data_IF_425669104296
#
_entry.id   IF_425669104296
#
_cell.length_a   1.000
_cell.length_b   1.000
_cell.length_c   1.000
_cell.angle_alpha   90.00
_cell.angle_beta   90.00
_cell.angle_gamma   90.00
#
_symmetry.space_group_name_H-M   'P 1'
#
loop_
_entity.id
_entity.type
_entity.pdbx_description
1 polymer ?
#
# COMPACT_ATOMS: atom_id res chain seq x y z
N UNK A 1 4.50 -9.01 3.84
CA UNK A 1 5.17 -7.95 4.38
C UNK A 1 5.87 -6.75 3.74
N UNK A 2 6.33 -5.62 3.71
CA UNK A 2 6.50 -4.27 2.98
C UNK A 2 7.73 -4.65 2.17
N UNK A 3 8.56 -5.33 3.22
CA UNK A 3 10.09 -5.96 3.22
C UNK A 3 10.27 -6.93 2.20
N UNK A 4 9.40 -8.07 1.98
CA UNK A 4 9.53 -9.03 0.90
C UNK A 4 8.65 -8.72 -0.21
N UNK A 5 9.65 -8.71 -1.56
CA UNK A 5 9.30 -7.30 -2.61
C UNK A 5 9.40 -8.71 -4.13
N UNK A 6 9.97 -9.93 -3.46
CA UNK A 6 10.62 -10.80 -4.43
C UNK A 6 9.39 -11.78 -4.83
N UNK A 7 8.13 -11.80 -4.70
CA UNK A 7 7.03 -12.43 -4.68
C UNK A 7 6.71 -13.70 -6.16
N UNK A 8 7.25 -13.33 -7.07
CA UNK A 8 7.23 -14.29 -8.31
C UNK A 8 7.96 -15.50 -7.99
N UNK A 9 9.11 -15.67 -7.04
CA UNK A 9 9.74 -16.66 -6.72
C UNK A 9 9.00 -17.91 -6.34
N UNK A 10 7.39 -17.49 -5.52
CA UNK A 10 6.99 -17.97 -4.94
C UNK A 10 5.77 -19.17 -5.77
N UNK A 11 6.01 -18.40 -7.43
CA UNK A 11 4.96 -18.71 -8.49
C UNK A 11 5.63 -20.33 -8.57
N UNK A 12 4.83 -21.85 -8.57
CA UNK A 12 5.16 -22.74 -9.57
C UNK A 12 4.73 -22.45 -11.04
N UNK A 13 6.07 -22.44 -11.37
CA UNK A 13 6.16 -22.47 -13.52
C UNK A 13 5.27 -23.66 -13.81
N UNK A 14 5.11 -24.51 -13.04
CA UNK A 14 4.84 -25.82 -13.72
C UNK A 14 3.69 -26.18 -13.67
N UNK A 15 2.66 -25.03 -12.24
CA UNK A 15 1.14 -25.36 -12.17
C UNK A 15 0.45 -23.89 -12.60
N UNK A 16 1.34 -23.27 -13.03
CA UNK A 16 0.53 -21.70 -13.31
C UNK A 16 0.15 -21.76 -14.72
N UNK A 17 -1.28 -21.26 -14.94
CA UNK A 17 -1.45 -21.29 -16.22
C UNK A 17 -1.82 -19.37 -16.80
N UNK A 18 -1.63 -18.83 -15.79
CA UNK A 18 -1.40 -17.52 -15.51
C UNK A 18 -1.02 -16.70 -14.19
N UNK A 19 -0.24 -15.35 -14.26
CA UNK A 19 0.23 -14.32 -13.31
C UNK A 19 -0.51 -13.34 -13.87
N UNK A 20 -0.81 -13.28 -12.41
CA UNK A 20 -1.03 -11.27 -11.85
C UNK A 20 -0.45 -11.24 -10.97
N UNK A 21 0.70 -9.78 -10.88
CA UNK A 21 1.40 -9.50 -10.57
C UNK A 21 1.17 -7.87 -10.31
N UNK A 22 0.83 -7.43 -9.09
CA UNK A 22 0.63 -6.12 -8.20
C UNK A 22 1.33 -5.59 -7.63
N UNK A 23 2.10 -4.44 -8.06
CA UNK A 23 2.69 -3.53 -6.83
C UNK A 23 4.15 -4.10 -6.35
N UNK A 24 4.60 -4.80 -7.27
CA UNK A 24 5.81 -5.46 -6.92
C UNK A 24 7.06 -5.26 -8.05
N UNK A 25 8.26 -4.56 -7.99
CA UNK A 25 8.93 -3.86 -8.58
C UNK A 25 9.35 -5.13 -9.50
N UNK A 26 9.10 -5.03 -11.13
CA UNK A 26 9.40 -5.47 -12.10
C UNK A 26 10.87 -6.27 -12.26
N UNK A 27 11.71 -5.14 -12.00
CA UNK A 27 12.88 -4.79 -11.97
C UNK A 27 13.78 -6.08 -11.19
N UNK A 28 13.11 -6.37 -9.83
CA UNK A 28 13.42 -6.96 -8.62
C UNK A 28 13.14 -8.51 -9.06
N UNK A 29 11.71 -8.73 -9.86
CA UNK A 29 11.50 -10.17 -10.15
C UNK A 29 11.71 -10.84 -11.67
N UNK A 30 12.44 -9.97 -12.67
CA UNK A 30 12.88 -10.31 -13.75
C UNK A 30 13.60 -11.22 -13.99
N UNK A 31 13.74 -12.24 -13.35
CA UNK A 31 14.00 -13.47 -13.73
C UNK A 31 13.66 -14.55 -13.88
N UNK A 32 12.22 -14.20 -12.40
CA UNK A 32 11.20 -15.32 -12.17
C UNK A 32 9.99 -14.73 -13.42
N UNK A 33 10.07 -13.39 -13.52
CA UNK A 33 9.33 -13.27 -14.72
C UNK A 33 9.56 -13.99 -16.09
N UNK A 34 10.93 -13.81 -16.70
CA UNK A 34 11.42 -14.29 -17.63
C UNK A 34 11.28 -15.91 -17.71
N UNK A 35 11.47 -16.68 -16.54
CA UNK A 35 11.15 -18.27 -16.65
C UNK A 35 9.83 -18.09 -16.86
N UNK A 36 8.72 -17.74 -16.49
CA UNK A 36 7.02 -17.41 -16.42
C UNK A 36 6.91 -17.36 -18.00
N UNK A 37 7.54 -16.64 -18.84
CA UNK A 37 7.15 -16.30 -20.31
C UNK A 37 7.73 -17.17 -21.05
N UNK A 38 9.09 -17.68 -20.79
CA UNK A 38 9.73 -18.72 -21.58
C UNK A 38 8.76 -20.48 -21.60
N UNK A 39 8.04 -20.18 -20.67
CA UNK A 39 6.71 -21.58 -20.03
C UNK A 39 5.55 -21.45 -20.81
N UNK A 40 5.37 -19.88 -21.43
CA UNK A 40 4.12 -19.75 -22.22
C UNK A 40 3.12 -19.38 -21.24
N UNK A 41 3.66 -19.28 -20.12
CA UNK A 41 2.33 -18.27 -19.16
C UNK A 41 2.14 -16.77 -19.46
N UNK A 42 0.79 -16.60 -19.08
CA UNK A 42 0.36 -15.25 -19.51
C UNK A 42 0.31 -14.39 -18.44
N UNK A 43 1.22 -13.41 -18.33
CA UNK A 43 1.09 -12.79 -17.21
C UNK A 43 1.48 -11.21 -17.14
N UNK A 44 0.25 -11.11 -16.45
CA UNK A 44 -0.40 -9.33 -16.01
C UNK A 44 0.44 -8.67 -15.04
N UNK A 45 1.08 -7.44 -15.45
CA UNK A 45 1.96 -6.95 -14.56
C UNK A 45 1.28 -5.63 -14.35
N UNK A 46 1.43 -5.16 -13.29
CA UNK A 46 0.93 -3.85 -13.04
C UNK A 46 1.52 -3.39 -11.54
N UNK A 47 2.07 -2.51 -12.13
CA UNK A 47 3.47 -1.83 -11.06
C UNK A 47 3.37 0.01 -11.40
N UNK A 48 4.08 0.30 -10.60
CA UNK A 48 4.91 1.90 -10.65
C UNK A 48 5.86 2.05 -9.72
N UNK A 49 6.66 1.01 -9.38
CA UNK A 49 8.43 0.81 -9.11
C UNK A 49 8.51 0.58 -10.90
N UNK A 50 10.54 1.31 -10.36
CA UNK A 50 11.28 0.77 -11.58
C UNK A 50 11.22 -0.46 -12.01
N UNK A 51 10.69 -0.54 -13.30
CA UNK A 51 10.39 -1.92 -14.17
C UNK A 51 11.88 -2.46 -14.30
N UNK A 52 12.87 -1.75 -14.65
CA UNK A 52 14.31 -2.26 -15.56
C UNK A 52 13.87 -2.36 -16.82
N UNK A 53 14.56 -3.48 -17.87
CA UNK A 53 14.28 -3.46 -19.06
C UNK A 53 13.24 -4.56 -19.28
N UNK A 54 12.02 -4.10 -19.71
CA UNK A 54 10.57 -4.84 -19.65
C UNK A 54 10.57 -6.04 -20.87
N UNK A 55 10.29 -7.42 -20.49
CA UNK A 55 10.46 -8.25 -21.64
C UNK A 55 9.98 -7.68 -22.95
N UNK A 56 10.36 -8.50 -24.07
CA UNK A 56 9.47 -8.30 -25.26
C UNK A 56 8.87 -9.67 -25.12
N UNK A 57 7.60 -10.00 -24.87
CA UNK A 57 6.75 -11.16 -24.88
C UNK A 57 5.23 -10.96 -25.37
N UNK A 58 4.83 -11.46 -26.22
CA UNK A 58 3.11 -11.80 -26.66
C UNK A 58 2.29 -11.98 -25.61
N UNK A 59 2.69 -12.72 -24.56
CA UNK A 59 2.51 -13.36 -22.81
C UNK A 59 2.70 -12.17 -22.00
N UNK A 60 3.49 -10.63 -22.51
CA UNK A 60 3.19 -9.97 -21.22
C UNK A 60 2.07 -8.82 -21.54
N UNK A 61 1.02 -8.57 -20.83
CA UNK A 61 0.68 -7.49 -20.55
C UNK A 61 1.38 -6.59 -19.24
N UNK A 62 2.37 -5.59 -20.03
CA UNK A 62 2.90 -4.61 -18.58
C UNK A 62 2.03 -2.94 -18.73
N UNK A 63 1.59 -2.88 -17.67
CA UNK A 63 1.04 -1.50 -17.12
C UNK A 63 1.67 -0.97 -16.15
N UNK A 64 2.38 0.05 -16.49
CA UNK A 64 3.65 1.05 -15.48
C UNK A 64 3.68 2.22 -16.03
N UNK A 65 3.57 2.66 -14.97
CA UNK A 65 3.81 4.49 -14.86
C UNK A 65 4.30 4.52 -13.73
N UNK A 66 5.94 5.10 -13.98
CA UNK A 66 6.39 5.47 -12.57
C UNK A 66 6.35 7.18 -12.35
N UNK A 67 5.65 7.80 -12.16
CA UNK A 67 4.67 8.83 -12.27
C UNK A 67 5.02 9.12 -10.54
N UNK A 68 5.26 9.86 -9.89
CA UNK A 68 5.37 10.21 -8.42
C UNK A 68 3.87 10.17 -7.74
N UNK A 69 2.93 10.69 -8.81
CA UNK A 69 1.68 11.01 -8.04
C UNK A 69 0.50 9.29 -8.75
N UNK A 70 0.98 8.73 -8.83
CA UNK A 70 0.08 7.41 -9.47
C UNK A 70 1.11 6.61 -8.45
N UNK A 71 -0.13 5.43 -8.58
CA UNK A 71 0.50 3.91 -7.52
C UNK A 71 -0.88 2.95 -8.37
N UNK A 72 -0.51 1.81 -7.81
CA UNK A 72 -0.99 0.81 -8.54
C UNK A 72 -2.10 0.39 -8.67
N UNK A 73 -2.96 0.66 -7.67
CA UNK A 73 -4.24 0.73 -7.47
C UNK A 73 -4.87 1.48 -7.83
N UNK A 74 -4.00 3.14 -8.79
CA UNK A 74 -4.77 4.47 -9.64
C UNK A 74 -5.26 3.65 -10.91
N UNK A 75 -4.05 2.55 -11.55
CA UNK A 75 -3.47 2.38 -12.49
C UNK A 75 -4.77 1.07 -13.06
N UNK A 76 -4.79 0.16 -11.48
CA UNK A 76 -5.92 -0.56 -12.14
C UNK A 76 -7.39 -0.17 -12.08
N UNK A 77 -7.72 1.26 -11.70
CA UNK A 77 -8.92 1.65 -11.37
C UNK A 77 -9.24 2.15 -12.80
N UNK A 78 -7.99 2.88 -13.46
CA UNK A 78 -8.11 3.33 -14.80
C UNK A 78 -8.49 2.02 -15.74
N UNK A 79 -7.84 1.01 -15.84
CA UNK A 79 -8.21 -0.12 -16.28
C UNK A 79 -9.29 -1.13 -16.49
N UNK A 80 -10.01 -0.79 -14.97
CA UNK A 80 -11.37 -1.68 -14.42
C UNK A 80 -12.63 -0.30 -15.19
N UNK A 81 -12.35 0.89 -15.48
CA UNK A 81 -12.94 2.13 -15.86
C UNK A 81 -13.82 2.62 -14.69
N UNK A 82 -12.65 2.40 -13.48
CA UNK A 82 -13.48 2.76 -12.46
C UNK A 82 -14.26 2.11 -11.59
N UNK A 83 -14.78 0.90 -12.04
CA UNK A 83 -15.74 -0.07 -11.35
C UNK A 83 -15.67 -0.10 -9.69
N UNK A 84 -14.50 -0.30 -9.08
CA UNK A 84 -14.04 -0.10 -7.99
C UNK A 84 -13.49 1.26 -7.39
N UNK A 85 -13.99 2.29 -7.72
CA UNK A 85 -12.68 3.45 -7.56
C UNK A 85 -12.54 4.23 -6.43
N UNK A 86 -13.72 3.62 -5.16
CA UNK A 86 -13.55 4.06 -3.71
C UNK A 86 -12.12 3.03 -3.05
N UNK A 87 -12.22 1.94 -3.49
CA UNK A 87 -10.82 1.05 -3.05
C UNK A 87 -9.26 1.82 -3.60
N UNK A 88 -9.80 2.10 -5.04
CA UNK A 88 -8.72 3.70 -5.59
C UNK A 88 -8.02 4.35 -4.54
N UNK A 89 -9.05 4.79 -3.87
CA UNK A 89 -9.06 6.18 -3.28
C UNK A 89 -8.49 6.20 -2.10
N UNK A 90 -9.05 4.82 -1.28
CA UNK A 90 -8.30 4.17 0.21
C UNK A 90 -6.75 3.43 -0.42
N UNK A 91 -6.60 3.03 -1.68
CA UNK A 91 -5.09 3.03 -2.03
C UNK A 91 -4.38 3.97 -2.31
N UNK A 92 -4.62 4.51 -2.61
CA UNK A 92 -3.93 6.32 -2.96
C UNK A 92 -3.68 6.79 -1.49
N UNK A 93 -4.47 7.04 -0.72
CA UNK A 93 -4.69 7.43 0.92
C UNK A 93 -3.37 6.44 1.27
N UNK A 94 -3.29 5.16 1.48
CA UNK A 94 -2.53 4.40 2.08
C UNK A 94 -1.28 4.30 1.84
N UNK A 95 -0.96 4.88 0.02
CA UNK A 95 0.40 5.54 -0.73
C UNK A 95 1.01 6.43 0.08
N UNK A 96 -0.01 7.19 0.94
CA UNK A 96 0.51 8.50 1.01
C UNK A 96 -0.01 9.43 -0.13
N UNK A 97 -0.42 9.30 -1.38
CA UNK A 97 -0.73 10.20 -1.76
C UNK A 97 -2.21 10.94 -1.99
N UNK A 98 -2.03 11.77 -0.92
CA UNK A 98 -3.18 12.89 -0.95
C UNK A 98 -3.63 13.58 -1.67
N UNK A 99 -3.01 14.04 -2.76
CA UNK A 99 -3.61 14.66 -3.75
C UNK A 99 -4.14 14.07 -4.28
N UNK A 100 -3.75 13.34 -4.87
CA UNK A 100 -4.46 11.58 -6.23
C UNK A 100 -5.47 11.57 -5.56
N UNK A 101 -5.32 10.91 -4.56
CA UNK A 101 -6.59 10.22 -3.72
C UNK A 101 -7.93 11.54 -3.30
N UNK A 102 -7.32 13.09 -3.14
CA UNK A 102 -8.75 13.57 -3.11
C UNK A 102 -9.18 14.16 -4.27
N UNK A 103 -8.60 14.15 -5.14
CA UNK A 103 -9.08 14.61 -6.76
C UNK A 103 -10.02 13.36 -7.08
N UNK A 104 -9.86 12.06 -6.84
CA UNK A 104 -10.03 10.54 -7.24
C UNK A 104 -11.43 10.84 -6.79
N UNK A 105 -11.40 11.09 -5.11
CA UNK A 105 -12.25 11.01 -4.20
C UNK A 105 -13.62 12.14 -4.52
N UNK A 106 -13.14 13.51 -5.32
CA UNK A 106 -14.35 14.57 -5.70
C UNK A 106 -14.62 13.91 -6.77
N UNK A 107 -13.78 13.46 -8.15
CA UNK A 107 -14.82 12.90 -9.40
C UNK A 107 -15.58 12.04 -9.31
N UNK A 108 -15.47 10.93 -8.08
CA UNK A 108 -16.71 10.12 -7.90
C UNK A 108 -17.77 10.60 -7.19
N UNK A 109 -17.54 11.79 -6.44
CA UNK A 109 -18.53 12.59 -5.94
C UNK A 109 -18.87 11.80 -4.02
N UNK A 110 -17.78 11.62 -3.34
CA UNK A 110 -18.03 11.26 -2.44
C UNK A 110 -17.98 12.37 -1.36
N UNK A 111 -18.57 11.50 -0.30
CA UNK A 111 -18.79 12.82 0.33
C UNK A 111 -17.75 13.03 2.11
N UNK A 112 -17.31 14.00 2.66
CA UNK A 112 -16.44 14.62 3.11
C UNK A 112 -16.22 13.58 4.63
N UNK A 113 -17.16 12.57 5.08
CA UNK A 113 -17.11 11.90 5.59
C UNK A 113 -16.72 10.30 5.25
N UNK A 114 -17.29 10.18 4.05
CA UNK A 114 -17.13 8.92 3.46
C UNK A 114 -15.15 9.30 3.09
N UNK A 115 -14.74 9.85 2.76
CA UNK A 115 -13.48 10.39 1.80
C UNK A 115 -12.52 10.38 3.62
N UNK A 116 -12.90 10.81 4.50
CA UNK A 116 -12.00 10.42 5.86
C UNK A 116 -12.01 8.90 6.16
N UNK A 117 -12.98 8.31 5.90
CA UNK A 117 -13.01 7.19 6.11
C UNK A 117 -12.30 6.17 5.52
N UNK A 118 -12.06 6.38 4.08
CA UNK A 118 -11.35 5.86 2.92
C UNK A 118 -9.91 5.82 3.16
N UNK A 119 -9.84 7.49 3.94
CA UNK A 119 -7.90 7.81 3.92
C UNK A 119 -7.88 7.27 5.62
N UNK A 120 -8.56 7.13 6.25
CA UNK A 120 -8.51 6.43 7.62
C UNK A 120 -8.34 4.32 7.19
N UNK A 121 -8.86 4.19 6.57
CA UNK A 121 -8.69 2.54 6.07
C UNK A 121 -7.72 2.11 5.48
N UNK A 122 -7.13 3.27 4.28
CA UNK A 122 -6.18 3.26 3.69
C UNK A 122 -5.02 3.20 4.56
N UNK A 123 -4.59 4.15 5.65
CA UNK A 123 -3.92 4.36 6.34
C UNK A 123 -3.43 3.09 7.42
N UNK A 124 -4.89 2.65 7.80
CA UNK A 124 -4.81 1.53 8.71
C UNK A 124 -4.05 -0.23 7.62
N UNK A 125 -4.71 -0.18 6.43
CA UNK A 125 -3.59 -1.37 5.83
C UNK A 125 -2.35 -1.09 5.31
N UNK A 126 -2.20 0.32 5.01
CA UNK A 126 -0.48 0.65 4.80
C UNK A 126 0.65 0.43 6.19
N UNK A 127 -0.32 0.92 7.71
CA UNK A 127 0.35 0.75 9.02
C UNK A 127 0.40 -1.43 9.15
N UNK A 128 -0.60 -1.75 8.76
CA UNK A 128 -0.63 -3.42 8.91
C UNK A 128 0.50 -3.83 7.91
N UNK A 129 1.09 -3.60 7.51
CA UNK A 129 2.33 -4.19 6.45
C UNK A 129 3.96 -3.68 6.59
N UNK A 130 3.55 -2.89 7.90
CA UNK A 130 5.07 -2.97 8.58
C UNK A 130 5.49 -3.75 10.18
N UNK A 131 6.42 -3.98 9.88
CA UNK A 131 6.91 -5.60 10.61
C UNK A 131 7.91 -5.98 10.69
N UNK A 132 9.09 -6.61 11.37
CA UNK A 132 10.35 -7.27 11.14
C UNK A 132 9.44 -9.19 10.68
N UNK A 133 8.42 -9.17 11.32
CA UNK A 133 7.67 -10.48 11.08
C UNK A 133 6.72 -10.47 10.93
N UNK A 134 5.71 -12.00 10.48
CA UNK A 134 4.33 -11.92 10.47
C UNK A 134 3.61 -11.75 11.82
N UNK A 135 4.10 -12.58 12.66
CA UNK A 135 3.86 -12.26 14.15
C UNK A 135 3.85 -10.43 14.35
N UNK A 136 4.40 -9.78 13.95
CA UNK A 136 4.48 -7.70 14.30
C UNK A 136 2.86 -7.69 13.84
N UNK A 137 2.58 -8.29 12.82
CA UNK A 137 1.27 -7.83 12.17
C UNK A 137 0.13 -8.03 12.92
N UNK A 138 -1.29 -7.26 13.02
CA UNK A 138 -2.33 -6.99 13.54
C UNK A 138 -2.94 -8.60 12.99
N UNK A 139 -3.42 -8.47 11.49
CA UNK A 139 -3.59 -9.46 10.35
C UNK A 139 -2.43 -9.98 9.73
N UNK A 140 -2.03 -11.54 9.24
CA UNK A 140 -1.56 -11.64 8.08
C UNK A 140 -1.79 -11.14 6.41
N UNK A 141 -0.80 -10.29 5.74
CA UNK A 141 -1.40 -9.84 4.27
C UNK A 141 -2.26 -10.99 3.75
N UNK A 142 -1.71 -12.15 3.43
CA UNK A 142 -2.46 -12.49 2.54
C UNK A 142 -4.46 -12.92 3.65
N UNK A 143 -4.05 -13.09 4.95
CA UNK A 143 -5.49 -13.64 5.48
C UNK A 143 -6.38 -11.97 5.25
N UNK A 144 -5.71 -10.57 5.58
CA UNK A 144 -6.11 -9.30 5.31
C UNK A 144 -6.45 -9.35 3.92
N UNK A 145 -6.03 -9.87 2.86
CA UNK A 145 -6.41 -9.44 1.77
C UNK A 145 -8.08 -10.59 1.16
N UNK A 146 -8.00 -12.13 2.15
CA UNK A 146 -8.70 -12.60 1.61
C UNK A 146 -10.10 -11.94 2.57
N UNK A 147 -9.93 -11.60 3.82
CA UNK A 147 -11.08 -11.07 4.22
C UNK A 147 -11.59 -9.58 3.85
N UNK A 148 -10.74 -8.59 3.03
CA UNK A 148 -11.27 -7.32 2.35
C UNK A 148 -11.68 -7.67 1.03
N UNK A 149 -11.47 -8.60 0.28
CA UNK A 149 -12.27 -9.40 -1.30
C UNK A 149 -13.87 -9.53 -0.95
N UNK A 150 -14.16 -9.63 0.35
CA UNK A 150 -15.38 -9.86 0.30
C UNK A 150 -16.41 -8.84 0.57
N UNK A 151 -15.51 -7.38 0.40
CA UNK A 151 -15.94 -6.58 0.48
C UNK A 151 -16.13 -5.50 -0.93
N UNK A 152 -16.92 -5.77 -1.77
CA UNK A 152 -17.10 -4.49 -2.98
C UNK A 152 -17.18 -3.39 -3.05
N UNK A 153 -17.43 -2.66 -1.90
CA UNK A 153 -17.61 -1.43 -1.45
C UNK A 153 -16.95 -1.36 -0.46
N UNK A 154 -15.84 -0.42 0.02
CA UNK A 154 -15.37 -0.45 1.24
C UNK A 154 -15.63 0.18 2.64
N UNK A 155 -16.41 1.24 1.73
CA UNK A 155 -17.67 1.85 3.12
C UNK A 155 -18.45 0.64 3.81
N UNK A 156 -18.55 -0.28 3.64
CA UNK A 156 -19.43 -1.93 4.25
C UNK A 156 -18.33 -1.70 5.82
N UNK A 157 -17.14 -1.86 5.28
CA UNK A 157 -15.92 -1.94 6.60
C UNK A 157 -16.66 -1.66 7.74
N UNK A 158 -17.20 -0.57 7.49
CA UNK A 158 -17.86 0.70 8.68
C UNK A 158 -18.29 0.06 9.74
N UNK A 159 -19.64 -0.45 9.19
CA UNK A 159 -21.13 -1.11 9.50
C UNK A 159 -20.85 -2.73 10.03
N UNK A 160 -19.46 -2.83 9.85
CA UNK A 160 -19.28 -4.60 9.77
C UNK A 160 -18.57 -4.24 11.16
N UNK A 161 -18.63 -4.95 12.29
CA UNK A 161 -18.45 -4.72 13.82
C UNK A 161 -17.03 -5.62 13.47
N UNK A 162 -17.17 -6.70 12.98
CA UNK A 162 -16.06 -7.53 12.67
C UNK A 162 -15.27 -7.39 11.03
N UNK A 163 -15.19 -6.98 10.76
CA UNK A 163 -14.35 -6.40 9.78
C UNK A 163 -12.61 -6.04 10.25
N UNK A 164 -11.71 -6.14 9.45
CA UNK A 164 -10.57 -5.91 9.58
C UNK A 164 -10.62 -4.04 10.08
N UNK A 165 -11.17 -3.50 9.21
CA UNK A 165 -11.38 -2.48 10.01
C UNK A 165 -10.98 -1.88 10.81
N UNK A 166 -11.61 -2.76 12.15
CA UNK A 166 -12.02 -2.18 13.49
C UNK A 166 -10.78 -2.76 14.56
N UNK A 167 -10.71 -3.96 14.06
CA UNK A 167 -8.94 -4.75 14.56
C UNK A 167 -7.61 -3.57 14.17
N UNK A 168 -7.74 -3.09 12.94
CA UNK A 168 -6.66 -2.19 12.55
C UNK A 168 -6.25 -0.95 13.31
N UNK A 169 -8.26 -0.75 13.33
CA UNK A 169 -8.21 0.49 13.86
C UNK A 169 -7.77 0.99 15.89
N UNK A 170 -8.21 -0.17 15.99
CA UNK A 170 -8.02 -0.23 17.50
C UNK A 170 -6.36 -0.61 18.07
N UNK A 171 -6.16 -1.40 16.83
CA UNK A 171 -4.51 -1.74 16.81
C UNK A 171 -3.77 -0.04 16.89
N UNK A 172 -4.17 0.62 15.98
CA UNK A 172 -3.33 1.52 15.68
C UNK A 172 -3.31 2.28 16.65
N UNK A 173 -4.73 2.85 16.95
CA UNK A 173 -4.65 3.95 18.56
C UNK A 173 -3.94 3.76 20.03
N UNK A 174 -3.40 2.51 19.95
CA UNK A 174 -2.85 2.10 21.09
C UNK A 174 -1.49 2.14 20.57
N UNK A 175 -0.55 1.93 19.53
CA UNK A 175 0.34 2.50 19.11
C UNK A 175 0.99 3.64 18.83
N UNK A 176 -0.10 4.42 17.98
CA UNK A 176 -0.10 5.79 18.49
C UNK A 176 -0.09 6.50 19.55
N UNK A 177 -0.88 6.42 20.63
CA UNK A 177 -0.70 6.66 21.58
C UNK A 177 0.82 6.74 22.32
N UNK A 178 1.07 5.59 22.22
CA UNK A 178 2.87 5.21 22.96
C UNK A 178 3.88 6.21 22.01
N UNK A 179 3.73 6.51 20.41
CA UNK A 179 4.51 6.78 19.26
C UNK A 179 3.98 8.42 20.07
N UNK A 180 3.06 8.90 20.36
CA UNK A 180 3.16 10.19 20.36
C UNK A 180 3.74 10.94 21.71
N UNK A 181 3.96 9.86 22.65
CA UNK A 181 4.45 10.52 23.58
C UNK A 181 6.10 10.28 24.02
N UNK A 182 6.44 10.29 22.68
CA UNK A 182 8.09 10.10 22.74
C UNK A 182 8.32 11.22 22.02
N UNK A 183 9.42 11.89 22.64
CA UNK A 183 10.13 13.40 22.69
C UNK A 183 10.86 12.80 21.52
N UNK A 184 11.15 13.79 20.59
CA UNK A 184 12.05 13.60 19.11
C UNK A 184 13.92 13.62 20.02
N UNK A 185 14.22 12.59 20.05
CA UNK A 185 16.35 12.69 20.11
C UNK A 185 16.65 14.67 19.44
N UNK A 186 16.50 14.28 18.56
CA UNK A 186 16.53 16.05 17.61
C UNK A 186 15.66 16.53 16.95
N UNK A 187 15.56 17.68 17.42
CA UNK A 187 14.88 18.91 16.65
C UNK A 187 15.28 20.06 16.19
N UNK A 188 15.03 20.20 14.63
CA UNK A 188 15.27 21.58 14.53
C UNK A 188 15.13 22.06 13.43
N UNK A 189 14.94 23.30 12.71
CA UNK A 189 14.37 23.40 11.34
C UNK A 189 14.15 22.77 9.83
N UNK A 190 14.91 21.63 10.07
CA UNK A 190 15.40 20.88 8.57
C UNK A 190 14.92 19.31 9.15
N UNK A 191 15.24 19.15 10.46
CA UNK A 191 14.63 17.75 10.53
C UNK A 191 14.51 17.53 11.96
N UNK A 192 13.63 15.93 12.33
CA UNK A 192 13.35 15.63 13.40
C UNK A 192 13.72 13.73 13.23
N UNK A 193 14.70 13.62 14.53
CA UNK A 193 14.82 12.45 14.67
C UNK A 193 14.42 11.90 15.92
N UNK A 194 13.30 10.45 15.60
CA UNK A 194 13.08 9.89 16.82
C UNK A 194 13.70 8.67 16.94
N UNK A 195 13.98 8.19 18.09
CA UNK A 195 14.36 6.85 18.71
C UNK A 195 13.15 6.09 19.38
N UNK A 196 12.80 4.75 19.02
CA UNK A 196 11.68 3.68 18.60
C UNK A 196 12.51 3.11 19.48
N UNK A 197 11.73 2.44 20.68
CA UNK A 197 11.96 1.34 21.26
C UNK A 197 12.09 0.48 20.20
N UNK A 198 12.87 -1.14 20.28
CA UNK A 198 12.76 -2.41 19.15
C UNK A 198 11.81 -3.41 19.60
N UNK A 199 10.56 -2.60 19.72
CA UNK A 199 9.36 -3.72 19.91
C UNK A 199 8.19 -3.55 18.68
N UNK A 200 7.02 -4.72 18.51
CA UNK A 200 6.54 -4.83 17.44
C UNK A 200 5.59 -3.31 17.49
N UNK A 201 5.34 -2.86 18.10
CA UNK A 201 4.36 -1.83 18.32
C UNK A 201 5.15 -0.50 17.36
N UNK A 202 6.58 -0.49 17.96
CA UNK A 202 7.57 0.88 17.37
C UNK A 202 7.43 0.13 15.93
N UNK A 203 7.92 -0.71 15.79
CA UNK A 203 7.87 -1.46 13.87
C UNK A 203 6.50 -1.25 13.13
N UNK A 204 5.81 -1.49 13.79
CA UNK A 204 4.37 -1.44 12.64
C UNK A 204 4.12 0.46 12.51
N UNK A 205 4.14 1.23 14.08
CA UNK A 205 3.86 2.79 13.36
C UNK A 205 4.73 3.33 12.82
N UNK A 206 6.01 2.96 13.01
CA UNK A 206 7.43 3.96 12.72
C UNK A 206 6.67 4.16 11.09
N UNK A 207 5.83 3.68 9.79
CA UNK A 207 6.11 3.96 8.54
C UNK A 207 4.94 5.05 8.58
N UNK A 208 3.96 4.68 9.14
CA UNK A 208 2.66 5.61 9.20
C UNK A 208 2.75 6.78 10.06
N UNK A 209 3.91 7.18 11.07
CA UNK A 209 4.24 8.25 11.52
C UNK A 209 4.82 8.92 10.54
N UNK A 210 5.78 8.15 10.25
CA UNK A 210 6.67 9.49 9.28
C UNK A 210 5.66 9.72 7.99
N UNK A 211 4.93 8.88 7.40
CA UNK A 211 3.97 10.07 6.65
C UNK A 211 2.85 11.26 7.97
N UNK A 212 2.55 10.60 8.28
CA UNK A 212 2.39 11.71 9.49
C UNK A 212 2.97 12.86 9.28
N UNK A 213 4.28 12.69 9.78
CA UNK A 213 5.12 13.95 9.81
C UNK A 213 5.31 14.60 8.73
N UNK A 214 5.32 13.66 7.61
CA UNK A 214 6.10 14.22 6.13
C UNK A 214 5.02 15.18 5.87
N UNK A 215 3.38 14.90 5.94
CA UNK A 215 2.43 15.74 5.43
C UNK A 215 1.90 17.16 6.65
N UNK A 216 2.54 17.08 8.01
CA UNK A 216 2.30 17.71 8.63
C UNK A 216 3.58 19.28 8.13
N UNK A 217 4.55 18.46 7.65
CA UNK A 217 5.97 19.71 7.53
C UNK A 217 5.85 20.06 6.21
N UNK A 218 4.83 19.90 5.00
CA UNK A 218 4.59 20.50 4.22
C UNK A 218 4.83 22.03 3.93
N UNK A 219 5.20 22.38 5.18
CA UNK A 219 5.57 23.78 5.29
C UNK A 219 6.92 24.48 6.16
N UNK A 220 8.03 23.01 5.97
CA UNK A 220 9.38 23.66 6.49
C UNK A 220 9.92 24.11 4.94
N UNK A 221 10.79 25.21 4.94
CA UNK A 221 11.51 25.49 4.30
C UNK A 221 12.52 24.07 3.50
N UNK A 222 12.23 24.01 2.40
CA UNK A 222 12.62 23.03 1.65
C UNK A 222 14.99 23.93 1.59
N UNK A 223 15.33 23.76 2.25
CA UNK A 223 16.59 23.76 2.17
C UNK A 223 17.47 23.69 0.98
N UNK A 224 17.54 24.70 -0.18
CA UNK A 224 17.92 24.48 -1.48
C UNK A 224 19.30 23.53 -1.25
#
# INVERSE_FOLDING_TARGET
MKRDIKLLKQVDCDKATSVTALDISMEKNLPELEALLKQDVSVFYCDHHRSGDIPQSDKLEALIDLDAEVCTSLLINQKLGGQYAKWAVAAAFGDNLFASAQKLATEIGLSDSETEFLKELGTLINYNGYGASLEDLHIEPAELYRQLSHFEDPLALLDNETSPYHVLKAGYALDHEKVTSIEPSHSDPQCKVFELPCDAWARRISGVFGNELANQSQSWPMAC
#
